data_IF_778928740744
#
_entry.id   IF_778928740744
#
_cell.length_a   1.000
_cell.length_b   1.000
_cell.length_c   1.000
_cell.angle_alpha   90.00
_cell.angle_beta   90.00
_cell.angle_gamma   90.00
#
_symmetry.space_group_name_H-M   'P 1'
#
loop_
_entity.id
_entity.type
_entity.pdbx_description
1 polymer ?
#
# COMPACT_ATOMS: atom_id res chain seq x y z
N UNK A 1 5.05 24.26 55.73
CA UNK A 1 5.04 22.92 56.35
C UNK A 1 3.37 22.64 56.87
N UNK A 2 2.68 23.60 57.72
CA UNK A 2 1.23 23.70 58.16
C UNK A 2 0.06 23.06 56.78
N UNK A 3 0.66 23.31 55.24
CA UNK A 3 -0.47 23.05 54.37
C UNK A 3 -0.11 21.63 54.18
N UNK A 4 0.90 21.02 54.00
CA UNK A 4 1.29 19.61 53.60
C UNK A 4 0.87 18.83 54.83
N UNK A 5 1.48 19.39 56.19
CA UNK A 5 1.25 18.22 57.49
C UNK A 5 -0.84 18.10 57.49
N UNK A 6 -1.38 19.23 57.16
CA UNK A 6 -2.80 19.12 57.04
C UNK A 6 -3.32 18.09 55.80
N UNK A 7 -2.65 18.15 54.39
CA UNK A 7 -3.47 17.02 53.74
C UNK A 7 -2.99 15.66 54.06
N UNK A 8 -1.51 15.46 54.80
CA UNK A 8 -1.15 14.22 55.37
C UNK A 8 -2.07 13.28 56.25
N UNK A 9 -2.58 14.53 57.14
CA UNK A 9 -3.72 14.21 58.10
C UNK A 9 -4.70 13.79 57.93
N UNK A 10 -5.64 14.50 56.55
CA UNK A 10 -6.63 14.46 55.99
C UNK A 10 -6.49 12.98 54.30
N UNK A 11 -5.82 12.83 54.07
CA UNK A 11 -5.33 11.80 52.75
C UNK A 11 -4.07 11.28 52.38
N UNK A 12 -3.62 10.90 53.62
CA UNK A 12 -2.20 10.10 53.99
C UNK A 12 -1.42 10.52 52.84
N UNK A 13 -0.81 9.59 52.46
CA UNK A 13 0.28 9.86 51.31
C UNK A 13 -0.24 10.00 50.08
N UNK A 14 -1.55 9.89 49.61
CA UNK A 14 -2.17 10.95 48.21
C UNK A 14 -2.04 12.28 48.50
N UNK A 15 -2.78 12.83 49.92
CA UNK A 15 -2.39 14.16 50.04
C UNK A 15 -0.55 15.13 49.94
N UNK A 16 0.10 13.72 49.83
CA UNK A 16 1.39 14.36 48.90
C UNK A 16 1.87 14.79 47.94
N UNK A 17 0.86 13.96 47.08
CA UNK A 17 0.64 14.04 45.54
C UNK A 17 0.12 16.19 45.28
N UNK A 18 1.30 16.51 44.32
CA UNK A 18 0.58 17.67 43.65
C UNK A 18 -0.74 16.98 43.09
N UNK A 19 -1.82 18.20 43.85
CA UNK A 19 -3.27 18.43 42.91
C UNK A 19 -2.71 18.92 41.67
N UNK A 20 -4.11 18.59 40.88
CA UNK A 20 -4.13 19.05 39.75
C UNK A 20 -4.00 20.43 39.92
N UNK A 21 -3.18 20.92 38.97
CA UNK A 21 -2.95 22.62 39.00
C UNK A 21 -3.95 23.05 37.94
N UNK A 22 -4.87 23.65 38.49
CA UNK A 22 -5.80 24.55 37.37
C UNK A 22 -5.08 24.88 36.21
N UNK A 23 -5.16 24.37 35.32
CA UNK A 23 -4.27 25.26 34.31
C UNK A 23 -5.17 26.44 33.83
N UNK A 24 -4.77 26.88 32.68
CA UNK A 24 -5.47 28.14 31.87
C UNK A 24 -6.92 27.34 31.53
N UNK A 25 -7.69 28.11 31.46
CA UNK A 25 -9.15 28.15 31.59
C UNK A 25 -8.84 27.89 29.61
N UNK A 26 -10.37 26.66 29.16
CA UNK A 26 -10.24 26.35 28.00
C UNK A 26 -10.80 27.99 27.09
N UNK A 27 -10.46 28.39 26.65
CA UNK A 27 -11.03 29.81 25.35
C UNK A 27 -11.72 29.09 24.57
N UNK A 28 -11.42 27.97 24.11
CA UNK A 28 -12.29 27.19 23.41
C UNK A 28 -13.67 26.64 23.26
N UNK A 29 -14.74 26.75 23.08
CA UNK A 29 -15.93 26.07 23.75
C UNK A 29 -16.45 24.84 22.76
N UNK A 30 -17.12 23.90 23.28
CA UNK A 30 -17.66 22.54 22.77
C UNK A 30 -18.46 22.95 21.19
N UNK A 31 -19.33 23.73 21.11
CA UNK A 31 -19.51 24.11 20.01
C UNK A 31 -18.47 24.78 18.79
N UNK A 32 -17.35 25.57 18.76
CA UNK A 32 -15.90 25.53 18.56
C UNK A 32 -15.95 24.55 17.83
N UNK A 33 -15.36 23.46 19.00
CA UNK A 33 -14.70 22.50 18.63
C UNK A 33 -15.39 21.40 17.87
N UNK A 34 -16.88 21.26 17.92
CA UNK A 34 -17.95 20.90 16.92
C UNK A 34 -17.85 21.74 15.43
N UNK A 35 -18.11 23.02 15.52
CA UNK A 35 -17.56 23.80 14.45
C UNK A 35 -16.80 23.23 13.64
N UNK A 36 -15.18 22.98 14.19
CA UNK A 36 -14.07 22.52 13.31
C UNK A 36 -14.05 21.28 13.09
N UNK A 37 -14.76 20.62 13.89
CA UNK A 37 -15.08 19.10 13.64
C UNK A 37 -15.64 19.06 12.35
N UNK A 38 -17.19 19.32 11.97
CA UNK A 38 -17.80 19.50 11.11
C UNK A 38 -17.13 20.27 9.68
N UNK A 39 -16.65 21.34 9.82
CA UNK A 39 -16.29 21.76 8.86
C UNK A 39 -14.70 20.83 8.24
N UNK A 40 -14.23 20.50 9.31
CA UNK A 40 -13.62 19.29 8.74
C UNK A 40 -13.46 18.26 7.82
N UNK A 41 -14.47 17.70 8.25
CA UNK A 41 -15.65 16.34 7.78
C UNK A 41 -16.10 16.71 6.23
N UNK A 42 -17.20 17.57 6.49
CA UNK A 42 -18.18 18.06 5.41
C UNK A 42 -17.47 18.98 4.20
N UNK A 43 -16.59 19.41 4.38
CA UNK A 43 -15.98 20.37 3.55
C UNK A 43 -14.87 20.42 3.18
N UNK A 44 -14.44 20.93 1.90
CA UNK A 44 -12.86 22.12 0.96
C UNK A 44 -13.11 23.21 0.92
N UNK A 45 -11.55 23.73 0.74
CA UNK A 45 -10.79 24.78 0.85
C UNK A 45 -11.29 25.22 -0.39
N UNK A 46 -11.98 26.45 -1.00
CA UNK A 46 -12.11 27.14 -2.56
C UNK A 46 -11.18 26.25 -3.63
N UNK A 47 -9.79 26.36 -2.95
CA UNK A 47 -8.64 26.21 -3.96
C UNK A 47 -7.49 25.51 -3.57
N UNK A 48 -7.78 24.15 -2.51
CA UNK A 48 -7.08 23.25 -2.45
C UNK A 48 -7.54 21.48 -1.60
N UNK A 49 -6.87 20.59 -1.89
CA UNK A 49 -7.92 19.27 -2.32
C UNK A 49 -8.21 19.08 -0.87
N UNK A 50 -7.62 19.73 0.10
CA UNK A 50 -7.89 19.89 1.81
C UNK A 50 -7.69 21.05 2.67
N UNK A 51 -7.62 20.60 3.74
CA UNK A 51 -7.77 21.40 4.99
C UNK A 51 -6.38 21.77 5.41
N UNK A 52 -5.56 22.41 5.41
CA UNK A 52 -4.48 22.30 6.16
C UNK A 52 -5.07 23.56 7.62
N UNK A 53 -4.14 23.23 8.67
CA UNK A 53 -4.35 23.36 9.91
C UNK A 53 -4.29 25.31 9.74
N UNK A 54 -3.64 25.61 8.64
CA UNK A 54 -3.73 27.45 9.07
C UNK A 54 -4.56 27.81 7.91
N UNK A 55 -5.51 26.86 7.15
CA UNK A 55 -6.22 27.50 5.82
C UNK A 55 -7.49 27.39 7.06
N UNK A 56 -7.83 26.11 7.63
CA UNK A 56 -8.70 25.63 8.48
C UNK A 56 -9.04 26.57 9.99
N UNK A 57 -7.86 27.22 10.20
CA UNK A 57 -7.97 28.50 11.21
C UNK A 57 -8.42 29.82 10.79
N UNK A 58 -7.60 29.85 9.58
CA UNK A 58 -8.25 31.29 9.15
C UNK A 58 -9.97 31.06 8.78
N UNK A 59 -10.32 30.09 8.37
CA UNK A 59 -11.58 29.70 8.18
C UNK A 59 -12.93 30.01 9.21
N UNK A 60 -12.07 30.15 10.36
CA UNK A 60 -12.80 29.64 11.59
C UNK A 60 -12.59 30.58 12.56
N UNK A 61 -12.10 31.21 12.61
CA UNK A 61 -10.97 32.57 13.05
C UNK A 61 -10.89 31.96 14.27
N UNK A 62 -9.96 31.01 14.27
CA UNK A 62 -9.16 30.39 15.75
C UNK A 62 -7.50 30.10 15.13
N UNK A 63 -6.83 29.87 16.32
CA UNK A 63 -4.98 29.40 16.46
C UNK A 63 -5.29 28.57 15.40
N UNK A 64 -3.89 28.39 15.06
CA UNK A 64 -3.69 26.73 13.98
C UNK A 64 -3.56 25.95 14.88
N UNK A 65 -2.64 26.37 15.92
CA UNK A 65 -2.11 25.53 17.56
C UNK A 65 -2.97 24.69 17.87
N UNK A 66 -4.62 25.56 18.20
CA UNK A 66 -5.88 24.89 18.67
C UNK A 66 -6.62 23.62 17.40
N UNK A 67 -6.69 23.96 16.03
CA UNK A 67 -6.77 23.14 15.25
C UNK A 67 -6.17 21.92 15.28
N UNK A 68 -4.66 22.01 15.45
CA UNK A 68 -4.05 20.99 15.24
C UNK A 68 -3.91 20.20 16.48
N UNK A 69 -4.53 20.91 17.92
CA UNK A 69 -4.72 19.94 18.89
C UNK A 69 -5.79 19.31 19.22
N UNK A 70 -6.96 19.71 18.73
CA UNK A 70 -8.34 19.30 17.70
C UNK A 70 -8.27 17.90 17.10
N UNK A 71 -7.78 18.17 16.23
CA UNK A 71 -7.37 17.25 15.23
C UNK A 71 -6.44 15.86 15.67
N UNK A 72 -5.73 16.00 16.30
CA UNK A 72 -4.99 15.17 17.22
C UNK A 72 -5.66 14.38 18.01
N UNK A 73 -6.49 15.17 18.80
CA UNK A 73 -7.23 14.59 20.05
C UNK A 73 -8.86 13.50 19.53
N UNK A 74 -9.15 14.24 17.95
CA UNK A 74 -10.23 13.02 17.28
C UNK A 74 -9.34 12.31 16.18
N UNK A 75 -8.02 12.28 15.62
CA UNK A 75 -7.36 11.58 14.99
C UNK A 75 -8.20 12.05 13.42
N UNK A 76 -8.63 13.18 13.39
CA UNK A 76 -8.57 13.53 11.72
C UNK A 76 -7.29 14.19 11.30
N UNK A 77 -7.33 13.33 9.99
CA UNK A 77 -6.33 14.09 8.79
C UNK A 77 -6.89 13.99 7.86
N UNK A 78 -7.28 15.67 7.76
CA UNK A 78 -7.63 15.81 6.25
C UNK A 78 -6.66 15.35 4.85
N UNK A 79 -5.28 15.39 5.16
CA UNK A 79 -4.29 15.39 3.87
C UNK A 79 -4.71 13.47 3.92
N UNK A 80 -4.83 12.49 4.41
CA UNK A 80 -5.21 11.27 4.48
C UNK A 80 -6.50 10.92 3.52
N UNK A 81 -5.97 10.25 2.86
CA UNK A 81 -7.09 9.47 1.69
C UNK A 81 -6.88 7.80 1.57
N UNK A 82 -7.88 7.35 1.82
CA UNK A 82 -7.81 5.59 1.77
C UNK A 82 -8.42 4.94 0.47
N UNK A 83 -8.41 4.55 -0.08
CA UNK A 83 -8.86 4.52 -1.37
C UNK A 83 -9.44 2.50 -0.93
N UNK A 84 -10.45 2.63 -1.46
CA UNK A 84 -11.37 0.84 -1.47
C UNK A 84 -11.85 0.38 -2.55
N UNK A 85 -11.88 -0.43 -3.04
CA UNK A 85 -12.88 -1.43 -4.28
C UNK A 85 -13.47 -2.22 -3.52
N UNK A 86 -14.50 -2.08 -3.71
CA UNK A 86 -15.44 -3.39 -3.72
C UNK A 86 -15.99 -4.53 -5.52
N UNK A 87 -15.16 -5.60 -5.11
CA UNK A 87 -15.34 -6.51 -6.41
C UNK A 87 -16.76 -6.18 -6.79
N UNK A 88 -17.27 -6.37 -7.79
CA UNK A 88 -18.84 -6.71 -8.60
C UNK A 88 -18.88 -8.35 -9.04
N UNK A 89 -17.84 -9.14 -9.04
CA UNK A 89 -17.69 -10.15 -9.43
C UNK A 89 -18.99 -11.35 -9.22
N UNK A 90 -19.83 -11.67 -9.62
CA UNK A 90 -20.62 -12.93 -9.63
C UNK A 90 -20.08 -13.58 -9.03
N UNK A 91 -18.80 -14.35 -9.19
CA UNK A 91 -18.31 -15.52 -8.86
C UNK A 91 -17.12 -15.19 -7.62
N UNK A 92 -17.29 -13.78 -6.57
CA UNK A 92 -16.16 -13.32 -5.47
C UNK A 92 -15.98 -14.15 -4.65
N UNK A 93 -16.85 -14.97 -3.86
CA UNK A 93 -16.78 -15.85 -2.93
C UNK A 93 -16.22 -17.08 -3.08
N UNK A 94 -16.49 -17.43 -4.69
CA UNK A 94 -15.92 -18.91 -5.40
C UNK A 94 -14.45 -18.34 -5.44
N UNK A 95 -14.20 -17.51 -6.04
CA UNK A 95 -13.10 -17.26 -6.01
C UNK A 95 -12.07 -16.93 -5.53
N UNK A 96 -12.56 -16.52 -4.42
CA UNK A 96 -11.36 -16.33 -2.96
C UNK A 96 -11.43 -17.35 -2.25
N UNK A 97 -12.52 -17.95 -2.25
CA UNK A 97 -12.25 -19.52 -1.87
C UNK A 97 -11.16 -20.78 -2.44
N UNK A 98 -11.29 -20.54 -3.54
CA UNK A 98 -10.70 -21.16 -4.48
C UNK A 98 -9.11 -20.58 -4.43
N UNK A 99 -8.80 -18.99 -4.29
CA UNK A 99 -7.27 -18.64 -4.27
C UNK A 99 -6.96 -18.83 -2.99
N UNK A 100 -7.86 -18.33 -1.58
CA UNK A 100 -7.15 -19.00 -0.37
C UNK A 100 -6.95 -20.42 -0.16
N UNK A 101 -8.01 -20.87 -0.27
CA UNK A 101 -7.81 -22.91 -0.55
C UNK A 101 -6.26 -22.93 -0.74
N UNK A 102 -6.26 -22.38 -2.49
CA UNK A 102 -4.97 -23.19 -2.84
C UNK A 102 -3.46 -22.58 -2.16
N UNK A 103 -3.60 -21.29 -1.59
CA UNK A 103 -2.57 -20.93 -1.19
C UNK A 103 -2.50 -21.58 0.90
N UNK A 104 -3.56 -22.04 1.40
CA UNK A 104 -3.73 -22.78 2.82
C UNK A 104 -3.59 -24.11 3.06
N UNK A 105 -3.73 -24.48 1.53
CA UNK A 105 -3.81 -26.44 1.53
C UNK A 105 -3.43 -26.54 -0.63
N UNK A 106 -2.03 -26.25 -0.87
CA UNK A 106 -2.33 -26.63 -2.03
C UNK A 106 -2.52 -27.90 -2.44
N UNK A 107 -2.38 -28.39 -3.38
CA UNK A 107 -2.59 -30.08 -4.35
C UNK A 107 -1.70 -30.40 -4.06
N UNK A 108 -1.61 -31.85 -3.82
CA UNK A 108 0.03 -32.25 -3.55
C UNK A 108 0.49 -32.58 -5.38
N UNK A 109 1.76 -32.15 -5.02
CA UNK A 109 3.23 -32.46 -5.94
C UNK A 109 2.38 -31.40 -6.94
N UNK A 110 1.98 -30.09 -6.23
CA UNK A 110 1.44 -28.55 -6.99
C UNK A 110 2.92 -27.80 -6.63
N UNK A 111 3.08 -27.02 -7.53
CA UNK A 111 3.98 -25.66 -7.29
C UNK A 111 2.80 -24.20 -7.36
N UNK A 112 2.08 -23.48 -6.45
CA UNK A 112 1.41 -22.10 -6.60
C UNK A 112 2.35 -20.95 -6.50
N UNK A 113 2.11 -20.65 -8.06
CA UNK A 113 3.10 -19.31 -8.29
C UNK A 113 1.58 -18.16 -8.61
N UNK A 114 2.23 -16.94 -7.65
CA UNK A 114 1.47 -15.99 -8.06
C UNK A 114 1.89 -15.13 -9.13
N UNK A 115 1.39 -15.16 -10.65
CA UNK A 115 1.73 -14.31 -11.74
C UNK A 115 1.20 -12.88 -11.67
N UNK A 116 2.18 -11.88 -12.40
CA UNK A 116 1.48 -10.78 -12.55
C UNK A 116 3.17 -10.05 -13.59
N UNK A 117 2.60 -8.55 -13.98
CA UNK A 117 3.16 -7.43 -14.76
C UNK A 117 3.15 -6.33 -14.17
N UNK A 118 4.24 -5.68 -13.69
CA UNK A 118 4.72 -4.61 -13.44
C UNK A 118 5.45 -4.29 -14.69
N UNK A 119 4.30 -3.64 -15.30
CA UNK A 119 4.52 -2.55 -16.93
C UNK A 119 5.09 -1.29 -16.09
N UNK A 120 5.68 -0.48 -17.58
CA UNK A 120 6.28 0.68 -17.56
C UNK A 120 7.08 1.33 -16.65
N UNK A 121 8.33 0.11 -15.94
CA UNK A 121 9.48 0.59 -15.42
C UNK A 121 10.12 1.56 -16.18
N UNK A 122 10.27 2.88 -15.85
CA UNK A 122 11.36 3.85 -16.31
C UNK A 122 12.27 3.69 -15.51
N UNK A 123 13.92 3.15 -16.73
CA UNK A 123 14.76 3.41 -16.55
C UNK A 123 15.12 4.35 -16.59
N UNK A 124 15.49 4.85 -15.05
CA UNK A 124 16.05 6.43 -15.49
C UNK A 124 17.41 6.23 -14.14
N UNK A 125 18.52 7.40 -15.31
CA UNK A 125 19.40 7.65 -14.66
C UNK A 125 19.67 8.90 -13.98
N UNK A 126 20.69 9.40 -13.05
CA UNK A 126 20.99 10.94 -12.68
C UNK A 126 22.02 11.50 -13.90
N UNK A 127 21.50 13.04 -14.25
CA UNK A 127 22.60 13.85 -14.95
C UNK A 127 23.88 13.66 -14.58
N UNK A 128 23.93 13.85 -13.03
CA UNK A 128 25.48 13.65 -12.28
C UNK A 128 25.17 12.85 -11.51
N UNK A 129 26.76 12.26 -10.49
CA UNK A 129 27.03 11.99 -9.75
C UNK A 129 26.07 12.02 -8.38
N UNK A 130 25.82 11.25 -8.08
CA UNK A 130 25.26 11.56 -6.60
C UNK A 130 26.25 11.49 -5.33
N UNK A 131 25.93 12.94 -4.62
CA UNK A 131 26.28 13.11 -3.81
C UNK A 131 26.14 12.46 -2.24
N UNK A 132 27.41 10.67 -1.81
CA UNK A 132 26.84 10.25 -0.71
C UNK A 132 26.00 11.29 1.16
N UNK A 133 25.43 10.75 1.50
CA UNK A 133 25.25 11.18 3.18
C UNK A 133 25.99 11.53 3.53
N UNK A 134 26.27 12.37 4.32
CA UNK A 134 27.70 12.63 5.47
C UNK A 134 26.61 13.18 6.90
N UNK A 135 27.37 12.94 8.31
CA UNK A 135 26.72 13.69 9.33
C UNK A 135 26.21 15.32 9.38
N UNK A 136 25.35 15.44 9.34
CA UNK A 136 24.67 16.77 9.60
C UNK A 136 24.28 17.00 7.51
N UNK A 137 24.40 16.33 6.77
CA UNK A 137 24.45 16.97 5.05
C UNK A 137 23.40 15.94 4.63
N UNK A 138 22.06 15.97 4.06
CA UNK A 138 21.68 14.93 2.93
C UNK A 138 22.40 14.49 1.64
N UNK A 139 22.12 13.61 1.75
CA UNK A 139 22.85 12.95 0.03
C UNK A 139 22.00 14.08 -0.87
N UNK A 140 23.04 14.53 -1.91
CA UNK A 140 22.19 15.33 -3.11
C UNK A 140 21.95 14.82 -4.41
N UNK A 141 21.45 14.71 -5.13
CA UNK A 141 20.90 14.11 -6.37
C UNK A 141 20.26 15.23 -7.49
N UNK A 142 20.73 14.88 -8.91
CA UNK A 142 20.18 16.31 -9.42
C UNK A 142 18.86 15.74 -9.72
N UNK A 143 18.05 17.35 -9.57
CA UNK A 143 16.32 16.82 -9.82
C UNK A 143 16.49 16.25 -11.67
N UNK A 144 17.09 16.73 -12.57
CA UNK A 144 17.06 16.18 -13.52
C UNK A 144 17.66 14.84 -14.02
N UNK A 145 17.23 14.05 -14.95
CA UNK A 145 17.28 12.60 -15.05
C UNK A 145 17.14 12.40 -16.27
N UNK A 146 17.98 11.52 -16.66
CA UNK A 146 18.06 10.88 -18.35
C UNK A 146 16.85 9.83 -18.53
N UNK A 147 16.42 9.52 -19.46
CA UNK A 147 14.95 8.67 -19.63
C UNK A 147 16.11 7.76 -20.54
N UNK A 148 16.06 6.36 -20.17
CA UNK A 148 16.31 5.06 -21.08
C UNK A 148 15.66 4.33 -21.59
N UNK A 149 14.27 4.68 -21.60
CA UNK A 149 13.14 4.02 -21.71
C UNK A 149 12.13 3.27 -20.70
N UNK A 150 11.43 2.22 -20.97
CA UNK A 150 10.61 1.42 -20.35
C UNK A 150 10.76 0.16 -20.25
N UNK A 151 10.83 -0.51 -19.20
CA UNK A 151 10.54 -2.16 -19.25
C UNK A 151 9.37 -2.70 -18.55
N UNK A 152 8.94 -3.84 -19.03
CA UNK A 152 7.96 -4.59 -18.31
C UNK A 152 8.31 -5.68 -17.59
N UNK A 153 8.34 -5.96 -16.26
CA UNK A 153 8.53 -7.03 -15.29
C UNK A 153 7.66 -7.95 -15.66
N UNK A 154 7.85 -9.20 -15.65
CA UNK A 154 6.87 -10.39 -15.72
C UNK A 154 7.54 -10.97 -14.22
N UNK A 155 6.63 -11.53 -13.32
CA UNK A 155 7.12 -12.15 -12.00
C UNK A 155 5.92 -13.16 -11.93
N UNK A 156 6.75 -14.30 -11.52
CA UNK A 156 6.00 -15.31 -10.43
C UNK A 156 6.71 -15.85 -9.71
N UNK A 157 5.81 -15.36 -8.55
CA UNK A 157 6.23 -15.61 -6.96
C UNK A 157 5.88 -16.90 -6.86
N UNK A 158 6.77 -17.94 -6.03
CA UNK A 158 6.45 -19.25 -5.50
C UNK A 158 6.05 -18.85 -3.90
N UNK A 159 4.49 -19.17 -3.63
CA UNK A 159 3.93 -18.67 -1.81
C UNK A 159 5.12 -19.33 -1.16
N UNK A 160 5.20 -20.70 -1.65
CA UNK A 160 5.71 -21.42 -0.68
C UNK A 160 7.40 -21.00 -0.01
N UNK A 161 8.00 -20.74 -1.16
CA UNK A 161 9.66 -20.53 -1.21
C UNK A 161 9.86 -19.23 -1.12
N UNK A 162 8.84 -18.50 -1.40
CA UNK A 162 9.34 -16.96 -1.90
C UNK A 162 10.31 -16.93 -3.06
N UNK A 163 10.20 -17.76 -3.56
CA UNK A 163 11.67 -17.35 -4.73
C UNK A 163 10.33 -16.95 -6.05
N UNK A 164 11.23 -15.62 -6.42
CA UNK A 164 10.49 -15.06 -7.98
C UNK A 164 11.17 -15.60 -9.22
N UNK A 165 10.61 -15.87 -9.78
CA UNK A 165 11.05 -15.88 -11.47
C UNK A 165 10.33 -14.48 -12.54
N UNK A 166 11.28 -14.07 -12.71
CA UNK A 166 11.61 -12.99 -13.15
C UNK A 166 11.66 -12.83 -14.75
N UNK A 167 10.81 -12.17 -15.88
CA UNK A 167 11.67 -12.01 -16.86
C UNK A 167 11.42 -10.58 -16.97
N UNK A 168 12.33 -9.25 -17.87
CA UNK A 168 11.99 -8.36 -18.31
C UNK A 168 11.88 -8.38 -19.82
N UNK A 169 11.12 -7.72 -20.60
CA UNK A 169 10.37 -7.59 -21.76
C UNK A 169 10.44 -5.76 -22.29
N UNK A 170 10.56 -5.41 -23.47
CA UNK A 170 10.95 -4.24 -23.92
C UNK A 170 9.19 -4.08 -24.18
N UNK A 171 8.50 -4.94 -24.33
CA UNK A 171 6.91 -4.79 -24.72
C UNK A 171 6.16 -5.78 -23.75
N UNK A 172 4.48 -5.26 -24.28
CA UNK A 172 3.84 -6.00 -23.04
C UNK A 172 2.67 -6.11 -24.06
N UNK A 173 2.94 -7.54 -24.67
CA UNK A 173 1.77 -8.64 -24.95
C UNK A 173 1.51 -9.68 -24.84
N UNK A 174 0.51 -10.54 -25.61
CA UNK A 174 0.33 -11.76 -25.17
C UNK A 174 1.56 -12.71 -26.06
N UNK A 175 2.22 -12.26 -26.85
CA UNK A 175 3.89 -13.52 -26.94
C UNK A 175 4.31 -13.53 -25.92
N UNK A 176 4.57 -12.31 -25.15
CA UNK A 176 5.61 -11.32 -24.00
C UNK A 176 5.44 -12.97 -23.43
N UNK A 177 4.08 -12.85 -22.73
CA UNK A 177 3.59 -13.32 -22.00
C UNK A 177 3.41 -14.69 -22.02
N UNK A 178 3.45 -15.50 -23.14
CA UNK A 178 3.43 -16.72 -23.49
C UNK A 178 4.88 -17.24 -23.15
N UNK A 179 5.83 -16.20 -23.86
CA UNK A 179 7.48 -16.65 -23.51
C UNK A 179 7.46 -16.80 -21.93
N UNK A 180 7.27 -15.73 -21.02
CA UNK A 180 7.35 -15.80 -19.49
C UNK A 180 6.61 -17.39 -19.21
N UNK A 181 5.37 -17.98 -20.00
CA UNK A 181 4.42 -18.76 -19.33
C UNK A 181 5.66 -20.24 -19.90
N UNK A 182 6.65 -20.37 -20.89
CA UNK A 182 7.47 -21.08 -21.82
C UNK A 182 8.58 -21.03 -20.55
N UNK A 183 9.24 -19.89 -20.09
CA UNK A 183 10.46 -19.98 -18.57
C UNK A 183 9.77 -20.54 -17.41
N UNK A 184 8.81 -20.43 -17.34
CA UNK A 184 7.82 -21.13 -15.91
C UNK A 184 7.70 -22.82 -16.51
N UNK A 185 7.65 -22.80 -17.20
CA UNK A 185 7.54 -24.34 -17.64
C UNK A 185 9.17 -25.13 -17.66
N UNK A 186 10.25 -24.28 -18.00
CA UNK A 186 11.40 -24.67 -18.52
C UNK A 186 12.07 -24.71 -17.14
N UNK A 187 11.42 -24.01 -15.69
CA UNK A 187 12.44 -23.48 -14.50
C UNK A 187 11.49 -24.76 -13.38
N UNK A 188 10.18 -24.51 -13.64
CA UNK A 188 9.38 -25.75 -12.90
C UNK A 188 9.47 -27.12 -12.93
N UNK A 189 10.07 -28.06 -11.79
CA UNK A 189 9.99 -29.57 -12.25
C UNK A 189 9.49 -30.30 -13.03
N UNK A 190 9.28 -31.44 -13.87
CA UNK A 190 7.98 -31.31 -15.11
C UNK A 190 7.02 -32.44 -14.29
N UNK A 191 7.51 -33.26 -12.66
CA UNK A 191 6.86 -34.27 -12.21
C UNK A 191 5.69 -33.00 -10.79
N UNK A 192 5.69 -31.83 -11.36
CA UNK A 192 5.03 -31.18 -10.60
C UNK A 192 4.01 -30.49 -11.53
N UNK A 193 2.37 -30.18 -11.06
CA UNK A 193 1.55 -29.39 -11.71
C UNK A 193 1.88 -27.75 -11.18
N UNK A 194 1.58 -26.90 -12.16
CA UNK A 194 1.98 -25.59 -11.75
C UNK A 194 0.30 -24.80 -12.00
N UNK A 195 0.11 -24.27 -10.80
CA UNK A 195 -0.99 -23.70 -10.36
C UNK A 195 -0.57 -22.00 -10.82
N UNK A 196 -1.26 -21.30 -11.56
CA UNK A 196 -1.03 -19.84 -11.86
C UNK A 196 -2.24 -19.48 -11.26
N UNK A 197 -2.05 -18.17 -10.03
CA UNK A 197 -3.30 -17.35 -9.67
C UNK A 197 -2.53 -16.32 -10.24
N UNK A 198 -3.15 -15.45 -10.90
CA UNK A 198 -3.24 -14.37 -11.81
C UNK A 198 -4.66 -13.64 -12.00
N UNK A 199 -4.36 -11.93 -12.22
CA UNK A 199 -5.20 -10.98 -12.58
C UNK A 199 -6.25 -11.36 -13.47
N UNK A 200 -7.04 -10.57 -13.88
CA UNK A 200 -7.83 -10.78 -15.37
C UNK A 200 -7.89 -10.06 -16.22
N UNK A 201 -6.30 -9.49 -16.38
CA UNK A 201 -6.09 -8.51 -17.64
C UNK A 201 -6.05 -9.31 -18.75
N UNK A 202 -6.62 -8.67 -19.65
CA UNK A 202 -6.85 -8.79 -21.39
C UNK A 202 -5.60 -9.52 -22.10
N UNK A 203 -4.70 -9.30 -21.85
CA UNK A 203 -3.38 -10.16 -22.25
C UNK A 203 -3.13 -11.48 -22.12
N UNK A 204 -3.86 -11.90 -20.59
CA UNK A 204 -4.02 -13.63 -20.06
C UNK A 204 -4.94 -14.39 -21.07
N UNK A 205 -6.19 -13.16 -21.28
CA UNK A 205 -7.40 -13.89 -22.31
C UNK A 205 -7.38 -13.99 -23.39
N UNK A 206 -6.18 -13.73 -23.88
CA UNK A 206 -5.89 -14.14 -25.79
C UNK A 206 -6.31 -15.07 -26.37
N UNK A 207 -6.93 -15.34 -27.38
CA UNK A 207 -7.16 -17.03 -28.45
C UNK A 207 -6.03 -17.32 -28.10
N UNK A 208 -4.55 -16.73 -28.14
CA UNK A 208 -3.21 -17.55 -28.30
C UNK A 208 -2.71 -17.65 -26.81
N UNK A 209 -2.88 -17.10 -26.04
CA UNK A 209 -3.22 -17.65 -24.34
C UNK A 209 -3.32 -19.27 -24.24
N UNK A 210 -4.77 -18.99 -24.19
CA UNK A 210 -5.74 -19.70 -24.29
C UNK A 210 -5.44 -21.26 -24.88
N UNK A 211 -5.08 -20.67 -26.39
CA UNK A 211 -4.82 -22.09 -27.11
C UNK A 211 -3.32 -22.82 -26.27
N UNK A 212 -2.27 -22.02 -25.91
CA UNK A 212 -0.92 -22.31 -25.06
C UNK A 212 -1.53 -23.27 -23.80
N UNK A 213 -2.24 -22.78 -22.66
CA UNK A 213 -2.74 -23.28 -21.88
C UNK A 213 -3.26 -25.22 -22.15
N UNK A 214 -4.11 -24.78 -23.21
CA UNK A 214 -5.03 -26.33 -23.29
C UNK A 214 -3.99 -27.06 -23.62
N UNK A 215 -2.95 -26.48 -24.40
CA UNK A 215 -1.87 -27.47 -25.17
C UNK A 215 -0.81 -28.19 -23.81
N UNK A 216 -0.92 -27.13 -22.38
CA UNK A 216 0.02 -27.47 -21.13
C UNK A 216 -1.16 -28.22 -20.34
N UNK A 217 -1.52 -29.00 -20.56
CA UNK A 217 -2.73 -29.63 -18.99
C UNK A 217 -2.16 -29.34 -17.52
N UNK A 218 -0.66 -29.11 -17.34
CA UNK A 218 -0.10 -29.67 -15.90
C UNK A 218 -0.38 -28.00 -15.60
N UNK A 219 -0.72 -27.15 -16.74
CA UNK A 219 -1.57 -25.32 -15.93
C UNK A 219 -2.62 -25.28 -15.75
N UNK A 220 -3.06 -24.96 -14.54
CA UNK A 220 -4.20 -24.36 -14.07
C UNK A 220 -4.12 -23.49 -13.99
N UNK A 221 -4.82 -22.43 -14.30
CA UNK A 221 -5.07 -21.25 -14.16
C UNK A 221 -6.32 -20.84 -13.26
N UNK A 222 -5.80 -20.18 -11.97
CA UNK A 222 -7.04 -18.95 -10.60
C UNK A 222 -6.88 -17.75 -11.20
N UNK A 223 -7.87 -17.18 -11.59
CA UNK A 223 -8.37 -15.82 -11.87
C UNK A 223 -8.48 -15.43 -9.91
N UNK A 224 -8.24 -13.86 -9.51
CA UNK A 224 -8.47 -13.12 -8.58
C UNK A 224 -10.01 -12.97 -9.35
N UNK A 225 -10.84 -12.71 -8.42
CA UNK A 225 -12.11 -11.83 -8.50
C UNK A 225 -11.53 -10.20 -9.14
N UNK A 226 -12.37 -9.91 -9.86
CA UNK A 226 -12.13 -8.65 -10.37
C UNK A 226 -11.98 -7.46 -9.04
N UNK A 227 -11.30 -6.43 -9.70
CA UNK A 227 -10.96 -5.38 -8.74
C UNK A 227 -10.05 -6.15 -7.75
N UNK A 228 -9.68 -7.08 -7.38
CA UNK A 228 -9.42 -7.92 -6.16
C UNK A 228 -7.59 -8.32 -6.37
N UNK A 229 -6.74 -7.13 -6.64
CA UNK A 229 -5.58 -7.66 -7.29
C UNK A 229 -4.80 -7.59 -5.51
N UNK A 230 -5.27 -7.48 -4.74
CA UNK A 230 -4.48 -7.21 -3.31
C UNK A 230 -4.50 -9.28 -3.04
N UNK A 231 -5.25 -9.75 -3.36
CA UNK A 231 -4.88 -11.38 -3.36
C UNK A 231 -4.13 -11.80 -4.00
N UNK A 232 -3.27 -11.09 -5.32
CA UNK A 232 -2.50 -11.44 -6.10
C UNK A 232 -1.05 -11.43 -5.22
N UNK A 233 -0.32 -11.97 -4.44
CA UNK A 233 0.65 -11.93 -3.36
C UNK A 233 1.65 -11.73 -4.39
N UNK A 234 2.11 -11.75 -5.52
CA UNK A 234 3.26 -10.80 -6.86
C UNK A 234 3.17 -9.45 -6.18
N UNK A 235 1.91 -8.76 -6.00
CA UNK A 235 2.12 -7.22 -6.22
C UNK A 235 2.17 -6.89 -4.98
N UNK A 236 2.28 -7.74 -3.63
CA UNK A 236 3.30 -7.15 -2.40
C UNK A 236 4.50 -6.85 -3.16
N UNK A 237 4.86 -8.09 -3.40
CA UNK A 237 6.67 -8.23 -3.89
C UNK A 237 6.49 -6.94 -5.28
N UNK A 238 6.31 -6.69 -6.10
CA UNK A 238 6.19 -5.29 -6.64
C UNK A 238 6.18 -3.93 -5.76
N UNK A 239 5.79 -4.08 -4.89
CA UNK A 239 5.55 -2.97 -3.84
C UNK A 239 6.67 -2.89 -3.52
N UNK A 240 6.96 -3.64 -2.90
CA UNK A 240 8.48 -4.00 -2.17
C UNK A 240 9.68 -3.54 -3.10
N UNK A 241 9.47 -4.26 -4.17
CA UNK A 241 10.32 -3.97 -5.28
C UNK A 241 10.52 -2.09 -5.71
N UNK A 242 9.57 -1.98 -5.65
CA UNK A 242 8.88 -0.26 -5.75
C UNK A 242 9.76 0.70 -4.89
N UNK A 243 9.45 0.45 -3.78
CA UNK A 243 9.77 1.20 -2.44
C UNK A 243 11.50 1.07 -2.30
N UNK A 244 12.03 -0.12 -2.38
CA UNK A 244 13.68 -0.39 -2.47
C UNK A 244 14.25 -0.21 -3.68
N UNK A 245 13.90 -0.24 -4.73
CA UNK A 245 15.38 -0.29 -6.06
C UNK A 245 14.48 0.59 -6.64
N UNK A 246 13.18 1.18 -7.08
CA UNK A 246 12.95 1.81 -8.18
C UNK A 246 12.36 2.68 -7.66
N UNK A 247 12.27 3.67 -6.51
CA UNK A 247 12.13 5.03 -5.84
C UNK A 247 13.22 5.29 -5.36
#
# INVERSE_FOLDING_TARGET
MRRWRGRFVEHRCEGLLDEPRPGRPRTVGDEQIKDLITATLETTPKNATHWSARSMAEHLDMSQSTVSRVWRAFGLAPHKQESWKLSKDPMFTEKVRDVVGLYMNPPERALVLCVDEKTQIQALDRTQPIFPMLPGTPQRASHDYVRNGTSSLYAALDIASGKVIGSLHSRHRATEFIGFLRKIDAEVPDELDVHLVMDNASTHKTPAVKRWLTAHPRFVVHFTPTSSSWMNLVERWFAELTTKKLQ
#
